data_IF_329266802446
#
_entry.id   IF_329266802446
#
_cell.length_a   1.000
_cell.length_b   1.000
_cell.length_c   1.000
_cell.angle_alpha   90.00
_cell.angle_beta   90.00
_cell.angle_gamma   90.00
#
_symmetry.space_group_name_H-M   'P 1'
#
loop_
_entity.id
_entity.type
_entity.pdbx_description
1 polymer ?
#
# COMPACT_ATOMS: atom_id res chain seq x y z
N UNK A 1 -11.15 6.67 9.47
CA UNK A 1 -10.64 7.27 10.31
C UNK A 1 -11.12 8.58 10.48
N UNK A 2 -11.92 9.36 9.32
CA UNK A 2 -12.01 11.13 9.89
C UNK A 2 -12.92 11.06 11.23
N UNK A 3 -14.12 10.28 11.75
CA UNK A 3 -14.67 10.27 12.85
C UNK A 3 -14.08 10.03 13.85
N UNK A 4 -12.86 10.32 14.10
CA UNK A 4 -11.83 10.03 15.25
C UNK A 4 -11.24 11.55 15.33
N UNK A 5 -10.52 11.61 14.30
CA UNK A 5 -9.60 13.04 14.32
C UNK A 5 -10.27 14.41 14.03
N UNK A 6 -11.15 14.24 13.28
CA UNK A 6 -12.29 15.05 12.84
C UNK A 6 -11.53 15.22 10.72
N UNK A 7 -12.54 16.39 10.15
CA UNK A 7 -11.93 16.12 9.01
C UNK A 7 -11.20 17.63 8.66
N UNK A 8 -10.28 18.11 9.66
CA UNK A 8 -9.50 19.27 9.91
C UNK A 8 -8.26 18.99 9.63
N UNK A 9 -7.47 19.86 8.23
CA UNK A 9 -6.02 19.54 8.30
C UNK A 9 -5.29 20.50 9.11
N UNK A 10 -4.66 19.99 9.70
CA UNK A 10 -4.17 20.86 10.44
C UNK A 10 -1.86 20.42 10.40
N UNK A 11 -1.63 21.96 9.60
CA UNK A 11 -0.38 21.93 9.59
C UNK A 11 0.73 22.16 10.30
N UNK A 12 1.70 21.35 10.62
CA UNK A 12 2.75 22.18 11.26
C UNK A 12 3.60 23.20 10.54
N UNK A 13 3.98 24.87 11.18
CA UNK A 13 4.28 25.75 10.33
C UNK A 13 5.81 25.20 9.29
N UNK A 14 5.52 25.75 8.72
CA UNK A 14 7.41 25.43 7.64
C UNK A 14 8.71 25.86 7.95
N UNK A 15 8.27 26.31 9.17
CA UNK A 15 9.96 26.49 10.20
C UNK A 15 9.73 25.47 11.24
N UNK A 16 9.27 24.91 11.64
CA UNK A 16 9.21 23.94 12.43
C UNK A 16 9.60 22.35 11.73
N UNK A 17 8.80 21.97 10.61
CA UNK A 17 9.20 21.24 9.60
C UNK A 17 10.40 21.13 9.02
N UNK A 18 11.42 22.32 8.95
CA UNK A 18 12.56 22.59 8.74
C UNK A 18 13.26 22.21 9.52
N UNK A 19 13.35 22.73 10.99
CA UNK A 19 14.04 22.46 12.22
C UNK A 19 14.39 20.80 12.48
N UNK A 20 12.75 20.19 12.02
CA UNK A 20 13.13 18.65 12.43
C UNK A 20 13.85 17.93 10.99
N UNK A 21 13.67 18.67 10.24
CA UNK A 21 14.95 17.72 8.80
C UNK A 21 16.04 18.46 9.35
N UNK A 22 16.21 19.51 9.77
CA UNK A 22 17.78 19.87 10.12
C UNK A 22 18.02 18.97 11.44
N UNK A 23 17.24 18.91 12.53
CA UNK A 23 18.01 17.79 13.50
C UNK A 23 18.07 16.43 12.77
N UNK A 24 17.14 16.04 12.14
CA UNK A 24 17.37 15.05 11.42
C UNK A 24 18.56 14.45 10.16
N UNK A 25 18.89 15.25 9.80
CA UNK A 25 19.98 15.44 9.18
C UNK A 25 21.27 15.88 9.59
N UNK A 26 21.44 16.55 10.18
CA UNK A 26 22.73 17.38 11.03
C UNK A 26 22.89 16.51 12.34
N UNK A 27 22.68 16.75 12.96
CA UNK A 27 22.34 15.90 14.87
C UNK A 27 21.95 13.96 14.69
N UNK A 28 21.07 13.95 13.91
CA UNK A 28 20.90 11.86 13.40
C UNK A 28 22.36 11.53 12.87
N UNK A 29 22.33 12.57 11.82
CA UNK A 29 23.29 12.18 10.62
C UNK A 29 22.59 10.93 9.52
N UNK A 30 21.12 11.11 9.64
CA UNK A 30 20.15 10.11 9.00
C UNK A 30 20.09 10.97 7.54
N UNK A 31 19.94 9.85 6.67
CA UNK A 31 19.84 10.50 5.19
C UNK A 31 18.55 9.96 4.29
N UNK A 32 17.46 9.10 5.02
CA UNK A 32 16.28 8.68 4.87
C UNK A 32 15.10 8.91 5.51
N UNK A 33 14.27 9.56 5.50
CA UNK A 33 13.55 10.30 5.83
C UNK A 33 12.24 9.48 5.29
N UNK A 34 10.91 8.63 6.36
CA UNK A 34 10.05 8.63 6.18
C UNK A 34 8.99 9.72 6.57
N UNK A 35 8.05 10.48 6.01
CA UNK A 35 7.09 11.34 6.60
C UNK A 35 5.66 10.97 6.46
N UNK A 36 5.54 10.52 8.12
CA UNK A 36 4.67 10.31 8.89
C UNK A 36 2.99 10.80 8.45
N UNK A 37 2.87 11.37 7.25
CA UNK A 37 1.74 11.87 6.82
C UNK A 37 0.74 10.63 6.47
N UNK A 38 -0.46 10.60 6.62
CA UNK A 38 -1.45 9.86 5.83
C UNK A 38 -1.46 10.40 3.90
N UNK A 39 -1.43 11.08 4.02
CA UNK A 39 -1.21 12.06 2.68
C UNK A 39 -1.03 13.16 2.98
N UNK A 40 0.44 13.41 2.65
CA UNK A 40 1.00 14.50 2.61
C UNK A 40 0.64 15.68 1.37
N UNK A 41 -0.08 15.20 -0.10
CA UNK A 41 0.13 16.11 -0.86
C UNK A 41 -1.05 16.74 -1.08
N UNK A 42 -2.25 16.81 0.35
CA UNK A 42 -3.46 17.34 0.25
C UNK A 42 -3.92 19.19 0.03
N UNK A 43 -2.08 18.97 0.23
CA UNK A 43 -2.07 20.66 -0.05
C UNK A 43 -1.25 21.22 -0.70
N UNK A 44 -0.88 20.78 -2.56
CA UNK A 44 0.06 21.35 -3.05
C UNK A 44 0.64 21.69 -3.11
N UNK A 45 0.45 23.28 -2.88
CA UNK A 45 1.27 24.54 -2.88
C UNK A 45 2.10 24.27 -1.75
N UNK A 46 1.75 23.82 -0.75
CA UNK A 46 2.65 23.76 0.87
C UNK A 46 3.56 22.60 0.44
N UNK A 47 3.23 21.70 -0.30
CA UNK A 47 4.16 20.33 -0.93
C UNK A 47 5.14 21.01 -1.50
N UNK A 48 4.94 21.82 -2.60
CA UNK A 48 5.84 22.84 -3.33
C UNK A 48 6.61 23.86 -2.81
N UNK A 49 6.42 24.50 -1.36
CA UNK A 49 6.54 25.21 -0.68
C UNK A 49 7.87 24.69 0.42
N UNK A 50 7.35 23.02 1.14
CA UNK A 50 8.34 22.62 1.64
C UNK A 50 9.37 22.01 0.50
N UNK A 51 9.76 21.40 -0.83
CA UNK A 51 10.32 21.60 -1.60
C UNK A 51 11.31 22.51 -1.83
N UNK A 52 11.04 23.72 -1.64
CA UNK A 52 11.49 25.01 -2.38
C UNK A 52 12.67 25.45 -0.37
N UNK A 53 12.15 25.03 0.28
CA UNK A 53 12.87 25.13 1.78
C UNK A 53 13.72 24.23 1.76
N UNK A 54 13.53 22.83 1.60
CA UNK A 54 14.59 21.84 1.18
C UNK A 54 15.59 21.98 -0.04
N UNK A 55 15.21 22.85 -1.23
CA UNK A 55 16.03 22.72 -2.03
C UNK A 55 17.35 23.78 -1.83
N UNK A 56 16.69 25.25 -1.00
CA UNK A 56 17.61 26.30 0.05
C UNK A 56 19.02 25.80 0.62
N UNK A 57 18.35 24.52 1.50
CA UNK A 57 19.65 23.57 2.05
C UNK A 57 20.36 23.41 1.79
N UNK A 58 21.52 23.40 2.38
CA UNK A 58 22.92 22.36 2.12
C UNK A 58 22.99 20.53 2.25
N UNK A 59 21.62 20.09 2.00
CA UNK A 59 21.60 18.54 2.16
C UNK A 59 21.90 18.06 0.89
N UNK A 60 23.00 16.95 1.40
CA UNK A 60 23.32 16.35 0.41
C UNK A 60 22.59 14.35 0.49
N UNK A 61 22.38 14.08 -0.28
CA UNK A 61 21.78 12.24 -0.61
C UNK A 61 20.51 12.25 0.40
N UNK A 62 19.86 13.27 1.25
CA UNK A 62 18.60 13.39 1.76
C UNK A 62 17.31 12.86 0.92
N UNK A 63 17.05 11.85 1.22
CA UNK A 63 16.01 11.03 0.47
C UNK A 63 14.58 11.19 1.62
N UNK A 64 13.57 11.12 0.68
CA UNK A 64 12.38 11.24 1.55
C UNK A 64 11.30 9.79 1.07
N UNK A 65 10.67 9.30 1.99
CA UNK A 65 9.44 8.19 1.52
C UNK A 65 8.15 9.15 2.04
N UNK A 66 7.58 8.89 1.17
CA UNK A 66 6.11 9.31 2.10
C UNK A 66 4.70 8.29 1.34
N UNK A 67 3.42 8.84 1.62
CA UNK A 67 2.31 8.56 1.56
C UNK A 67 1.86 9.81 0.79
N UNK A 68 0.97 9.34 -0.46
CA UNK A 68 -0.05 10.15 -1.01
C UNK A 68 -1.21 9.33 -1.96
N UNK A 69 -2.19 10.58 -2.20
CA UNK A 69 -3.18 10.34 -3.05
C UNK A 69 -2.94 10.10 -4.58
N UNK A 70 -3.63 9.74 -5.64
CA UNK A 70 -3.30 9.05 -6.87
C UNK A 70 -4.11 10.72 -7.58
N UNK A 71 -5.45 11.03 -6.93
CA UNK A 71 -5.94 12.53 -7.34
C UNK A 71 -5.10 13.49 -7.59
N UNK A 72 -4.31 14.22 -6.37
CA UNK A 72 -3.45 15.11 -6.15
C UNK A 72 -2.67 14.71 -6.78
N UNK A 73 -1.45 13.71 -6.85
CA UNK A 73 -0.64 12.94 -7.81
C UNK A 73 -0.57 13.77 -9.24
N UNK A 74 -1.67 13.25 -9.44
CA UNK A 74 -2.29 13.14 -10.84
C UNK A 74 -2.07 14.59 -11.61
N UNK A 75 -2.78 15.20 -10.80
CA UNK A 75 -3.26 16.20 -11.60
C UNK A 75 -2.42 17.66 -11.03
N UNK A 76 -1.18 17.23 -10.22
CA UNK A 76 -0.22 18.03 -9.95
C UNK A 76 1.57 18.26 -10.52
N UNK A 77 1.29 17.97 -11.80
CA UNK A 77 2.81 17.86 -11.91
C UNK A 77 4.02 18.45 -11.32
N UNK A 78 3.69 19.53 -11.71
CA UNK A 78 4.94 20.15 -11.04
C UNK A 78 5.08 20.06 -9.82
N UNK A 79 4.00 19.91 -8.80
CA UNK A 79 4.34 19.47 -7.29
C UNK A 79 5.53 18.16 -7.48
N UNK A 80 5.16 17.08 -8.23
CA UNK A 80 5.75 15.87 -8.30
C UNK A 80 7.08 15.97 -8.83
N UNK A 81 7.76 17.11 -9.77
CA UNK A 81 8.81 17.31 -10.47
C UNK A 81 9.67 18.17 -9.37
N UNK A 82 8.82 19.17 -8.33
CA UNK A 82 9.69 19.62 -7.20
C UNK A 82 9.82 19.08 -5.98
N UNK A 83 9.04 17.41 -5.95
CA UNK A 83 8.92 16.67 -4.99
C UNK A 83 10.62 15.62 -5.30
N UNK A 84 10.51 15.23 -6.56
CA UNK A 84 11.78 14.39 -7.26
C UNK A 84 12.85 15.63 -7.10
N UNK A 85 12.86 17.22 -6.95
CA UNK A 85 14.12 17.92 -6.79
C UNK A 85 15.11 17.76 -5.60
N UNK A 86 13.52 17.47 -4.70
CA UNK A 86 13.78 17.70 -3.48
C UNK A 86 14.37 16.39 -2.22
N UNK A 87 14.33 15.42 -3.53
CA UNK A 87 14.90 13.96 -3.12
C UNK A 87 13.96 13.52 -2.72
N UNK A 88 12.22 13.49 -3.07
CA UNK A 88 11.66 12.19 -2.40
C UNK A 88 11.41 11.34 -3.58
N UNK A 89 11.71 10.02 -3.02
CA UNK A 89 12.44 8.98 -3.98
C UNK A 89 11.40 7.81 -4.31
N UNK A 90 10.61 7.49 -3.03
CA UNK A 90 9.27 6.66 -2.79
C UNK A 90 8.22 7.28 -2.85
N UNK A 91 7.14 7.31 -3.14
CA UNK A 91 6.13 7.51 -2.95
C UNK A 91 4.88 6.15 -2.51
N UNK A 92 4.64 5.58 -1.59
CA UNK A 92 2.84 5.65 -1.56
C UNK A 92 1.94 5.71 -1.74
N UNK A 93 1.38 5.00 -3.09
CA UNK A 93 0.17 5.47 -3.75
C UNK A 93 -1.26 4.65 -3.13
N UNK A 94 -2.28 5.27 -2.59
CA UNK A 94 -3.59 4.78 -2.41
C UNK A 94 -4.23 4.40 -3.96
N UNK A 95 -4.12 3.15 -4.24
CA UNK A 95 -4.67 3.14 -4.94
C UNK A 95 -6.22 2.24 -4.73
N UNK A 96 -5.99 1.45 -3.68
CA UNK A 96 -6.92 1.19 -3.26
C UNK A 96 -8.31 -0.51 -3.88
N UNK A 97 -8.38 0.08 -5.19
CA UNK A 97 -8.84 -1.53 -5.76
C UNK A 97 -9.62 -0.61 -6.95
N UNK A 98 -9.68 -1.52 -8.34
CA UNK A 98 -10.48 -1.20 -9.62
C UNK A 98 -11.58 -1.35 -9.76
N UNK A 99 -12.60 -2.30 -9.04
CA UNK A 99 -13.86 -1.98 -8.94
C UNK A 99 -14.55 -0.55 -8.20
N UNK A 100 -15.17 -0.06 -9.24
CA UNK A 100 -15.90 1.20 -9.09
C UNK A 100 -16.75 1.27 -7.98
N UNK A 101 -17.47 -0.33 -7.30
CA UNK A 101 -18.10 -0.73 -6.30
C UNK A 101 -17.65 -0.77 -5.20
N UNK A 102 -16.48 -1.28 -5.48
CA UNK A 102 -15.51 -1.48 -4.10
C UNK A 102 -15.24 0.22 -3.69
N UNK A 103 -14.19 1.01 -4.69
CA UNK A 103 -14.00 2.02 -5.00
C UNK A 103 -15.10 3.25 -3.70
N UNK A 104 -16.16 2.72 -3.80
CA UNK A 104 -17.46 3.85 -3.52
C UNK A 104 -17.68 3.07 -1.84
N UNK A 105 -17.49 1.83 -1.64
CA UNK A 105 -17.61 1.54 -0.69
C UNK A 105 -16.68 2.02 0.57
N UNK A 106 -15.25 2.05 -0.08
CA UNK A 106 -14.17 2.32 0.29
C UNK A 106 -14.48 4.30 0.39
N UNK A 107 -15.10 4.86 0.57
CA UNK A 107 -15.24 6.73 -0.19
C UNK A 107 -14.61 6.98 -0.61
N UNK A 108 -13.94 6.51 -1.82
CA UNK A 108 -12.81 7.04 -2.94
C UNK A 108 -13.80 6.98 -4.02
N UNK A 109 -13.66 7.89 -5.07
CA UNK A 109 -14.09 7.58 -6.31
C UNK A 109 -13.45 7.35 -7.44
N UNK A 110 -13.78 7.25 -9.06
CA UNK A 110 -13.19 6.37 -9.89
C UNK A 110 -11.38 7.25 -9.79
N UNK A 111 -10.96 6.38 -9.29
CA UNK A 111 -8.81 6.69 -9.06
C UNK A 111 -8.32 5.87 -10.36
N UNK A 112 -8.96 5.16 -10.94
CA UNK A 112 -8.14 4.08 -11.76
C UNK A 112 -7.39 5.26 -13.01
N UNK A 113 -8.47 6.06 -13.58
CA UNK A 113 -7.25 6.77 -14.37
C UNK A 113 -6.42 7.66 -13.52
N UNK A 114 -7.27 8.05 -12.72
CA UNK A 114 -5.97 9.25 -11.53
C UNK A 114 -4.51 8.05 -11.49
N UNK A 115 -4.74 6.85 -10.85
CA UNK A 115 -3.97 6.09 -10.52
C UNK A 115 -2.77 6.08 -11.56
N UNK A 116 -3.36 5.58 -12.89
CA UNK A 116 -2.30 5.50 -14.07
C UNK A 116 -1.83 6.58 -14.23
N UNK A 117 -2.27 8.16 -14.17
CA UNK A 117 -1.32 9.13 -14.52
C UNK A 117 -0.10 9.38 -13.33
N UNK A 118 -0.64 9.21 -12.14
CA UNK A 118 -0.35 9.49 -10.95
C UNK A 118 0.93 8.94 -10.99
N UNK A 119 1.26 7.34 -11.46
CA UNK A 119 2.22 6.57 -11.71
C UNK A 119 2.75 7.26 -12.76
N UNK A 120 2.91 7.08 -13.48
CA UNK A 120 3.24 7.88 -14.78
C UNK A 120 4.00 9.34 -14.49
N UNK A 121 3.74 10.17 -13.67
CA UNK A 121 3.77 11.71 -13.21
C UNK A 121 5.30 11.15 -12.02
N UNK A 122 5.04 10.20 -11.34
CA UNK A 122 6.25 9.98 -10.74
C UNK A 122 7.72 9.62 -11.18
N UNK A 123 6.72 8.68 -11.58
CA UNK A 123 8.23 7.74 -13.14
C UNK A 123 8.90 8.99 -14.24
N UNK A 124 7.61 10.06 -14.80
CA UNK A 124 8.80 10.74 -15.55
C UNK A 124 9.48 11.45 -14.60
N UNK A 125 9.75 11.49 -13.40
CA UNK A 125 10.66 12.12 -12.50
C UNK A 125 11.31 11.57 -11.55
N UNK A 126 11.54 10.13 -11.78
CA UNK A 126 12.45 9.39 -10.95
C UNK A 126 11.80 8.81 -9.34
N UNK A 127 10.47 8.86 -9.21
CA UNK A 127 10.34 8.57 -8.08
C UNK A 127 9.74 7.35 -8.44
N UNK A 128 10.23 6.18 -7.31
CA UNK A 128 9.61 5.08 -7.12
C UNK A 128 8.23 4.84 -6.45
N UNK A 129 7.39 3.92 -6.96
CA UNK A 129 5.96 4.10 -6.68
C UNK A 129 5.31 2.49 -6.02
N UNK A 130 4.87 2.87 -4.61
CA UNK A 130 4.71 1.64 -3.61
C UNK A 130 3.22 1.92 -3.73
N UNK A 131 2.34 0.73 -5.05
CA UNK A 131 1.07 0.72 -5.26
C UNK A 131 0.20 -0.25 -3.90
N UNK A 132 -0.66 0.74 -2.87
CA UNK A 132 -1.49 0.33 -2.27
C UNK A 132 -2.71 -0.53 -2.56
N UNK A 133 -3.04 -1.59 -2.54
CA UNK A 133 -4.24 -2.15 -2.63
C UNK A 133 -4.96 -2.65 -1.74
N UNK A 134 -6.34 -2.96 -1.79
CA UNK A 134 -6.92 -3.12 -0.74
C UNK A 134 -8.20 -4.66 -1.39
N UNK A 135 -8.07 -6.08 -0.76
CA UNK A 135 -8.77 -6.88 -1.18
C UNK A 135 -9.60 -7.26 0.13
N UNK A 136 -10.87 -8.08 -0.48
CA UNK A 136 -11.69 -8.24 0.52
C UNK A 136 -13.02 -7.65 0.70
N UNK A 137 -13.69 -6.96 -0.08
CA UNK A 137 -14.60 -6.10 0.12
C UNK A 137 -15.66 -7.23 -0.58
N UNK A 138 -17.24 -6.79 0.19
CA UNK A 138 -18.14 -7.90 0.37
C UNK A 138 -18.18 -8.93 -0.67
N UNK A 139 -18.46 -8.03 -1.46
CA UNK A 139 -18.36 -8.40 -3.44
C UNK A 139 -17.30 -9.28 -4.30
N UNK A 140 -16.21 -9.29 -3.59
CA UNK A 140 -15.03 -9.92 -4.54
C UNK A 140 -14.82 -11.42 -4.62
N UNK A 141 -14.48 -11.50 -5.49
CA UNK A 141 -14.38 -12.86 -6.50
C UNK A 141 -13.31 -13.45 -6.49
N UNK A 142 -12.29 -14.75 -6.89
CA UNK A 142 -11.12 -14.86 -7.39
C UNK A 142 -10.62 -13.87 -8.10
N UNK A 143 -11.61 -13.52 -9.36
CA UNK A 143 -11.62 -12.98 -10.23
C UNK A 143 -10.87 -11.49 -10.28
N UNK A 144 -11.55 -10.87 -9.16
CA UNK A 144 -11.85 -9.83 -8.46
C UNK A 144 -9.93 -9.47 -8.03
N UNK A 145 -9.66 -10.21 -7.19
CA UNK A 145 -8.44 -10.36 -6.88
C UNK A 145 -7.46 -10.10 -7.91
N UNK A 146 -7.56 -11.12 -9.01
CA UNK A 146 -6.60 -11.02 -10.12
C UNK A 146 -6.49 -10.02 -10.92
N UNK A 147 -7.82 -9.58 -11.03
CA UNK A 147 -7.86 -8.05 -11.94
C UNK A 147 -7.36 -6.83 -11.05
N UNK A 148 -7.56 -6.84 -10.08
CA UNK A 148 -6.63 -6.24 -9.11
C UNK A 148 -4.85 -6.20 -9.23
N UNK A 149 -4.50 -7.52 -9.47
CA UNK A 149 -2.81 -7.66 -9.36
C UNK A 149 -2.77 -7.12 -11.03
N UNK A 150 -3.44 -7.79 -12.02
CA UNK A 150 -3.29 -7.35 -13.20
C UNK A 150 -3.42 -6.07 -13.25
N UNK A 151 -4.03 -5.35 -12.81
CA UNK A 151 -3.99 -3.71 -12.95
C UNK A 151 -2.54 -3.09 -12.55
N UNK A 152 -2.10 -3.51 -11.41
CA UNK A 152 -0.82 -2.80 -10.64
C UNK A 152 0.12 -2.87 -11.68
N UNK A 153 0.79 -4.52 -12.05
CA UNK A 153 1.56 -4.77 -13.30
C UNK A 153 0.75 -3.69 -14.63
N UNK A 154 -0.41 -3.52 -15.23
CA UNK A 154 -0.87 -2.86 -15.82
C UNK A 154 0.02 -1.46 -15.58
N UNK A 155 0.16 -0.46 -14.85
CA UNK A 155 0.41 0.85 -14.23
C UNK A 155 1.85 0.45 -14.53
N UNK A 156 2.45 -0.13 -13.99
CA UNK A 156 4.16 -0.64 -13.82
C UNK A 156 4.53 -0.14 -12.25
N UNK A 157 3.75 -0.03 -11.17
CA UNK A 157 3.98 0.00 -10.05
C UNK A 157 4.93 -0.53 -9.85
N UNK A 158 6.05 0.30 -9.14
CA UNK A 158 7.61 -0.34 -8.96
C UNK A 158 7.05 -1.89 -8.16
N UNK A 159 6.34 -1.62 -6.81
CA UNK A 159 5.95 -2.89 -5.86
C UNK A 159 4.66 -2.14 -5.69
N UNK A 160 4.43 -3.14 -4.67
CA UNK A 160 3.10 -3.62 -4.06
C UNK A 160 2.89 -3.77 -3.02
N UNK A 161 2.15 -2.51 -1.84
CA UNK A 161 1.52 -2.85 -0.66
C UNK A 161 -0.29 -3.69 -0.62
N UNK A 162 -0.11 -4.84 -0.77
CA UNK A 162 -1.39 -5.49 -0.33
C UNK A 162 -1.87 -5.80 1.12
N UNK A 163 -2.81 -5.09 1.04
CA UNK A 163 -3.77 -5.03 2.32
C UNK A 163 -5.52 -6.21 2.09
N UNK A 164 -5.14 -7.17 3.04
CA UNK A 164 -7.03 -7.25 3.43
C UNK A 164 -8.02 -6.48 4.06
N UNK A 165 -8.81 -6.24 3.71
CA UNK A 165 -9.49 -5.29 4.67
C UNK A 165 -10.39 -5.81 6.08
N UNK A 166 -10.06 -4.82 6.43
CA UNK A 166 -9.71 -4.63 7.79
C UNK A 166 -10.40 -4.26 8.45
N UNK A 167 -11.80 -4.51 9.40
CA UNK A 167 -12.95 -4.10 10.22
C UNK A 167 -12.71 -3.56 11.40
N UNK A 168 -11.77 -2.29 10.86
CA UNK A 168 -11.64 -1.58 12.46
C UNK A 168 -12.25 -1.44 13.69
N UNK A 169 -12.35 -1.22 14.56
CA UNK A 169 -13.53 -1.07 15.76
C UNK A 169 -14.12 0.64 15.37
N UNK A 170 -15.55 0.64 15.73
CA UNK A 170 -16.02 2.43 15.71
C UNK A 170 -15.56 2.79 14.47
N UNK A 171 -15.69 1.98 13.40
CA UNK A 171 -15.77 2.58 11.73
C UNK A 171 -17.12 1.90 11.70
N UNK A 172 -17.71 2.83 10.78
CA UNK A 172 -19.05 2.29 9.54
C UNK A 172 -19.12 1.15 9.08
N UNK A 173 -18.31 1.02 8.39
CA UNK A 173 -17.45 -0.39 7.56
C UNK A 173 -17.35 -1.84 8.20
N UNK A 174 -16.88 -1.80 9.56
CA UNK A 174 -17.12 -2.64 10.59
C UNK A 174 -18.66 -2.67 10.96
N UNK A 175 -19.38 -1.99 11.62
CA UNK A 175 -20.69 -2.05 12.25
C UNK A 175 -21.52 -2.93 10.22
N UNK A 176 -21.33 -2.22 9.34
CA UNK A 176 -21.98 -2.84 8.17
C UNK A 176 -21.96 -4.41 7.62
N UNK A 177 -20.25 -4.39 8.13
CA UNK A 177 -20.03 -5.54 8.04
C UNK A 177 -20.24 -6.94 9.05
N UNK A 178 -20.39 -6.28 10.39
CA UNK A 178 -21.09 -7.05 11.34
C UNK A 178 -22.31 -7.42 11.11
N UNK A 179 -23.23 -6.70 10.29
CA UNK A 179 -24.66 -6.87 10.10
C UNK A 179 -25.18 -7.67 8.79
N UNK A 180 -24.01 -8.09 7.92
CA UNK A 180 -23.90 -8.75 6.96
C UNK A 180 -23.24 -10.31 7.46
N UNK A 181 -22.88 -10.22 8.30
CA UNK A 181 -21.90 -11.82 9.03
C UNK A 181 -21.03 -11.86 7.71
N UNK A 182 -19.99 -11.11 7.78
CA UNK A 182 -18.99 -10.96 7.24
C UNK A 182 -17.90 -10.77 7.88
N UNK A 183 -17.89 -10.21 9.02
CA UNK A 183 -16.66 -10.54 10.21
C UNK A 183 -16.76 -11.86 10.49
N UNK A 184 -15.06 -12.38 10.56
CA UNK A 184 -14.82 -14.16 11.27
C UNK A 184 -13.92 -13.48 12.34
N UNK A 185 -13.06 -12.79 12.15
CA UNK A 185 -12.55 -11.91 13.49
C UNK A 185 -13.22 -11.07 14.67
N UNK A 186 -14.05 -10.98 15.33
CA UNK A 186 -14.16 -10.02 16.10
C UNK A 186 -13.43 -9.52 17.38
N UNK A 187 -12.46 -10.47 17.84
CA UNK A 187 -11.98 -10.17 19.21
C UNK A 187 -10.72 -10.27 19.08
N UNK A 188 -9.50 -10.93 18.31
CA UNK A 188 -8.04 -11.26 18.17
C UNK A 188 -7.62 -9.46 17.42
N UNK A 189 -7.31 -8.54 18.20
CA UNK A 189 -7.19 -7.51 17.13
C UNK A 189 -5.40 -7.78 17.05
N UNK A 190 -4.76 -8.92 17.36
CA UNK A 190 -3.54 -8.78 17.15
C UNK A 190 -3.39 -9.28 15.38
N UNK A 191 -4.29 -9.65 15.00
CA UNK A 191 -4.52 -10.09 13.49
C UNK A 191 -5.00 -8.90 12.86
N UNK A 192 -5.37 -7.50 13.10
CA UNK A 192 -5.92 -6.10 12.54
C UNK A 192 -5.19 -5.34 11.52
N UNK A 193 -4.20 -6.11 11.59
CA UNK A 193 -2.89 -5.45 10.59
C UNK A 193 -2.86 -4.95 8.89
N UNK A 194 -3.83 -5.74 8.63
CA UNK A 194 -4.16 -5.62 7.15
C UNK A 194 -3.72 -6.96 6.35
N UNK A 195 -2.86 -7.96 7.16
CA UNK A 195 -2.05 -8.84 6.42
C UNK A 195 -3.09 -10.08 6.62
N UNK A 196 -4.18 -10.21 7.63
CA UNK A 196 -4.08 -11.22 7.61
C UNK A 196 -6.07 -11.21 7.39
N UNK A 197 -7.09 -12.09 6.70
CA UNK A 197 -8.17 -12.19 6.65
C UNK A 197 -8.80 -12.19 8.14
N UNK A 198 -9.34 -11.00 8.78
CA UNK A 198 -10.48 -10.97 9.37
C UNK A 198 -11.54 -10.69 8.62
N UNK A 199 -12.30 -10.86 8.01
CA UNK A 199 -13.04 -11.03 7.10
C UNK A 199 -13.45 -11.80 6.21
N UNK A 200 -14.26 -12.66 5.51
CA UNK A 200 -14.85 -13.35 4.50
C UNK A 200 -15.83 -12.32 3.19
N UNK A 201 -15.57 -12.88 1.74
CA UNK A 201 -16.22 -12.21 1.37
C UNK A 201 -17.96 -13.02 1.30
N UNK A 202 -18.98 -12.70 0.19
CA UNK A 202 -20.07 -13.00 -0.09
C UNK A 202 -19.70 -14.99 -0.99
N UNK A 203 -18.68 -14.79 -1.73
CA UNK A 203 -18.21 -15.74 -2.64
C UNK A 203 -16.65 -16.25 -1.87
N UNK A 204 -16.61 -16.26 -0.68
CA UNK A 204 -14.62 -16.46 -0.48
C UNK A 204 -15.09 -16.54 1.16
N UNK A 205 -14.51 -17.45 1.46
CA UNK A 205 -14.43 -17.61 3.32
C UNK A 205 -12.75 -16.93 3.18
N UNK A 206 -12.34 -16.46 5.12
CA UNK A 206 -11.60 -16.01 4.91
C UNK A 206 -10.35 -16.65 4.85
N UNK A 207 -10.37 -17.75 4.61
CA UNK A 207 -8.93 -19.08 4.26
C UNK A 207 -8.94 -19.03 2.99
N UNK A 208 -9.90 -19.01 1.67
CA UNK A 208 -9.51 -18.31 0.17
C UNK A 208 -9.24 -17.58 0.20
N UNK A 209 -9.84 -16.13 0.90
CA UNK A 209 -9.53 -15.04 0.56
C UNK A 209 -8.13 -14.97 1.14
N UNK A 210 -7.49 -14.90 2.07
CA UNK A 210 -6.41 -14.93 2.66
C UNK A 210 -5.36 -15.81 1.57
N UNK A 211 -5.70 -17.20 0.93
CA UNK A 211 -4.95 -17.52 0.17
C UNK A 211 -4.61 -17.06 -0.62
N UNK A 212 -5.63 -16.72 -1.42
CA UNK A 212 -6.01 -15.97 -2.65
C UNK A 212 -4.63 -14.96 -2.96
N UNK A 213 -4.92 -13.76 -1.62
CA UNK A 213 -4.49 -12.64 -1.78
C UNK A 213 -2.89 -13.01 -1.84
N UNK A 214 -2.46 -13.57 -0.88
CA UNK A 214 -0.80 -14.12 -0.77
C UNK A 214 -0.74 -14.83 -1.72
N UNK A 215 -0.99 -15.73 -2.00
CA UNK A 215 -0.62 -16.31 -3.29
C UNK A 215 -0.63 -15.45 -4.36
N UNK A 216 -1.51 -14.85 -5.17
CA UNK A 216 -1.29 -14.03 -6.58
C UNK A 216 -0.03 -12.37 -5.64
N UNK A 217 0.02 -12.70 -4.42
CA UNK A 217 0.92 -11.37 -4.35
C UNK A 217 2.12 -12.04 -4.37
N UNK A 218 2.66 -13.18 -4.16
CA UNK A 218 3.72 -14.02 -4.45
C UNK A 218 4.38 -14.42 -5.84
N UNK A 219 2.73 -14.21 -6.54
CA UNK A 219 3.43 -15.02 -8.30
C UNK A 219 3.54 -13.53 -8.52
N UNK A 220 3.14 -12.63 -8.40
CA UNK A 220 3.27 -10.75 -9.02
C UNK A 220 4.76 -10.66 -8.72
N UNK A 221 5.25 -10.84 -7.44
CA UNK A 221 5.96 -10.09 -6.82
C UNK A 221 7.15 -11.38 -7.02
N UNK A 222 7.13 -12.35 -7.29
CA UNK A 222 7.86 -13.30 -7.45
C UNK A 222 8.87 -13.15 -8.96
N UNK A 223 7.52 -13.05 -9.77
CA UNK A 223 7.63 -12.42 -11.40
C UNK A 223 8.04 -11.34 -11.63
N UNK A 224 8.07 -10.51 -10.78
CA UNK A 224 8.47 -9.11 -10.79
C UNK A 224 9.79 -8.81 -11.09
N UNK A 225 10.16 -8.52 -12.45
CA UNK A 225 11.51 -7.81 -12.83
C UNK A 225 11.68 -6.53 -12.06
N UNK A 226 12.19 -5.89 -11.40
CA UNK A 226 12.62 -4.39 -11.02
C UNK A 226 13.06 -3.83 -12.66
N UNK A 227 11.46 -2.62 -12.20
CA UNK A 227 11.15 -1.84 -13.17
C UNK A 227 12.52 -1.49 -14.00
N UNK A 228 12.51 -1.44 -15.46
CA UNK A 228 13.86 -0.38 -15.89
C UNK A 228 14.15 0.66 -15.07
N UNK A 229 13.41 1.46 -14.25
CA UNK A 229 13.59 2.62 -13.30
C UNK A 229 13.81 2.26 -12.02
N UNK A 230 14.11 1.31 -11.67
CA UNK A 230 15.20 0.91 -10.74
C UNK A 230 16.52 0.08 -11.10
N UNK A 231 16.19 -0.66 -12.51
CA UNK A 231 17.65 -0.88 -12.80
C UNK A 231 18.38 0.24 -13.38
N UNK A 232 17.69 1.67 -13.77
CA UNK A 232 18.74 2.83 -14.49
C UNK A 232 19.44 3.58 -12.96
N UNK A 233 18.48 3.76 -12.02
CA UNK A 233 19.08 3.86 -10.49
C UNK A 233 20.14 2.95 -10.18
N UNK A 234 20.90 2.05 -10.96
CA UNK A 234 21.84 2.08 -10.60
C UNK A 234 22.06 0.80 -9.91
N UNK A 235 23.59 -0.34 -9.62
CA UNK A 235 23.46 -1.48 -9.39
C UNK A 235 23.31 -1.66 -7.62
N UNK A 236 22.99 -0.41 -7.25
CA UNK A 236 22.91 -0.66 -5.71
C UNK A 236 21.27 -0.87 -5.58
N UNK A 237 20.60 -0.16 -5.92
CA UNK A 237 18.87 -0.26 -5.96
C UNK A 237 18.55 -1.40 -6.67
N UNK A 238 18.95 -2.32 -7.80
CA UNK A 238 18.52 -3.22 -8.34
C UNK A 238 19.18 -4.39 -7.37
N UNK A 239 20.34 -4.32 -6.52
CA UNK A 239 20.54 -5.41 -5.91
C UNK A 239 20.31 -5.32 -4.59
N UNK A 240 19.88 -3.92 -3.97
CA UNK A 240 18.56 -4.10 -2.84
C UNK A 240 17.13 -4.98 -3.15
N UNK A 241 17.02 -4.66 -4.60
CA UNK A 241 15.79 -5.08 -4.94
C UNK A 241 15.45 -6.59 -5.25
N UNK A 242 16.98 -7.39 -5.99
CA UNK A 242 16.85 -8.31 -6.06
C UNK A 242 17.14 -9.44 -4.82
N UNK A 243 17.98 -9.01 -4.37
CA UNK A 243 18.93 -9.54 -2.92
C UNK A 243 18.28 -9.51 -2.05
N UNK A 244 17.49 -8.11 -2.02
CA UNK A 244 17.17 -8.12 -0.26
C UNK A 244 15.69 -8.19 -0.58
N UNK A 245 14.47 -7.42 -0.89
CA UNK A 245 13.40 -7.14 -1.00
C UNK A 245 12.68 -8.30 -2.09
N UNK A 246 12.95 -8.85 -2.62
CA UNK A 246 12.37 -10.29 -3.59
C UNK A 246 12.68 -11.31 -2.49
N UNK A 247 13.24 -11.41 -2.50
CA UNK A 247 14.03 -12.99 -1.73
C UNK A 247 13.36 -12.83 -0.47
N UNK A 248 13.71 -11.86 0.28
CA UNK A 248 12.89 -11.86 1.44
C UNK A 248 11.85 -12.12 1.61
N UNK A 249 10.46 -11.15 0.52
CA UNK A 249 9.33 -11.47 0.81
C UNK A 249 8.87 -12.69 0.17
N UNK A 250 9.44 -13.47 -0.91
CA UNK A 250 9.23 -14.74 -1.46
C UNK A 250 9.67 -16.08 -0.02
N UNK A 251 10.26 -16.02 0.91
CA UNK A 251 10.72 -16.69 1.87
C UNK A 251 9.75 -16.22 3.07
N UNK A 252 9.14 -15.29 3.52
CA UNK A 252 8.53 -15.02 4.12
C UNK A 252 6.55 -15.62 3.78
N UNK A 253 6.46 -14.86 2.59
CA UNK A 253 4.93 -15.57 2.39
C UNK A 253 5.14 -17.02 2.18
N UNK A 254 5.65 -18.01 1.83
CA UNK A 254 5.96 -19.10 1.42
C UNK A 254 6.10 -19.72 2.68
N UNK A 255 6.83 -18.95 3.85
CA UNK A 255 6.71 -19.92 5.22
C UNK A 255 5.60 -19.73 5.84
N UNK A 256 4.89 -18.33 5.64
CA UNK A 256 3.73 -18.05 6.08
C UNK A 256 2.49 -19.22 5.47
N UNK A 257 2.00 -18.95 3.96
CA UNK A 257 1.81 -20.50 3.41
C UNK A 257 1.68 -21.97 4.46
N UNK A 258 3.37 -21.83 4.22
CA UNK A 258 3.43 -23.40 4.61
C UNK A 258 2.76 -23.42 6.31
N UNK A 259 3.37 -22.62 7.31
CA UNK A 259 3.05 -22.50 8.19
C UNK A 259 1.64 -23.14 8.87
N UNK A 260 0.68 -22.13 7.71
CA UNK A 260 -1.17 -22.82 7.62
C UNK A 260 -1.24 -23.89 6.74
N UNK A 261 -0.43 -24.83 6.53
CA UNK A 261 -1.01 -26.10 5.76
C UNK A 261 -0.81 -26.35 4.42
N UNK A 262 -0.44 -24.91 3.90
CA UNK A 262 -0.52 -24.74 2.49
C UNK A 262 0.89 -25.34 1.96
N UNK A 263 0.81 -26.80 1.38
CA UNK A 263 2.00 -27.55 0.99
C UNK A 263 1.96 -27.20 -0.94
N UNK A 264 3.01 -27.35 -1.26
CA UNK A 264 3.31 -27.18 -2.77
C UNK A 264 3.52 -26.03 -3.66
N UNK A 265 3.60 -26.15 -4.85
CA UNK A 265 3.62 -25.29 -5.41
C UNK A 265 2.39 -24.80 -6.45
N UNK A 266 1.67 -24.12 -5.18
CA UNK A 266 0.36 -23.57 -5.70
C UNK A 266 -0.91 -24.27 -6.34
N UNK A 267 -0.84 -25.72 -6.25
CA UNK A 267 -1.80 -27.04 -6.70
C UNK A 267 -2.77 -27.24 -5.51
N UNK A 268 -3.31 -25.94 -4.87
CA UNK A 268 -4.57 -26.16 -4.13
C UNK A 268 -5.53 -25.98 -4.59
N UNK A 269 -6.21 -27.37 -4.37
CA UNK A 269 -7.56 -27.38 -4.75
C UNK A 269 -8.55 -26.20 -3.32
N UNK A 270 -8.90 -25.05 -4.14
CA UNK A 270 -9.55 -24.47 -4.07
C UNK A 270 -10.98 -24.81 -3.29
N UNK A 271 -11.16 -25.90 -3.60
CA UNK A 271 -12.46 -26.92 -2.70
C UNK A 271 -12.46 -27.04 -1.48
N UNK A 272 -11.00 -27.58 -1.29
CA UNK A 272 -10.52 -28.70 -0.36
C UNK A 272 -9.66 -27.02 0.71
N UNK A 273 -9.81 -26.04 0.42
CA UNK A 273 -8.93 -25.09 1.24
C UNK A 273 -10.15 -24.86 2.71
N UNK A 274 -11.26 -24.92 2.73
CA UNK A 274 -11.83 -24.50 3.75
C UNK A 274 -11.37 -25.82 4.95
N UNK A 275 -11.13 -26.91 4.44
CA UNK A 275 -11.11 -28.06 5.30
C UNK A 275 -9.32 -28.51 5.39
N UNK A 276 -8.35 -27.55 4.71
CA UNK A 276 -7.08 -27.44 5.02
C UNK A 276 -6.78 -26.41 5.96
N UNK A 277 -7.78 -25.47 5.97
CA UNK A 277 -7.55 -23.95 6.70
C UNK A 277 -7.53 -24.12 8.31
N UNK A 278 -7.18 -24.50 8.62
CA UNK A 278 -6.69 -23.92 9.98
C UNK A 278 -6.78 -22.27 10.41
N UNK A 279 -7.18 -21.75 9.87
CA UNK A 279 -8.07 -20.21 9.80
C UNK A 279 -9.36 -20.52 10.80
N UNK A 280 -9.30 -21.04 12.34
CA UNK A 280 -10.38 -20.80 12.93
C UNK A 280 -10.80 -19.62 12.55
N UNK A 281 -12.35 -19.22 11.93
CA UNK A 281 -13.54 -18.51 12.00
C UNK A 281 -13.29 -18.37 14.01
N UNK A 282 -12.41 -17.93 14.36
CA UNK A 282 -12.89 -17.49 15.86
C UNK A 282 -14.18 -16.74 16.27
N UNK A 283 -15.04 -17.80 16.59
CA UNK A 283 -16.31 -17.77 17.13
C UNK A 283 -16.03 -17.03 18.35
N UNK A 284 -16.93 -16.00 18.43
CA UNK A 284 -16.92 -15.30 19.92
C UNK A 284 -17.31 -16.38 20.75
N UNK A 285 -15.54 -16.47 21.91
CA UNK A 285 -16.51 -17.03 23.15
C UNK A 285 -17.19 -16.54 23.84
#
# INVERSE_FOLDING_TARGET
MNHMYGRTFRPFPLERVMADIDDIYFNRKTRWIFVADDNLVLEPERVIGICEAISTRKYRNLNFVVQADCITMSRNEEMVRNMAQAGFRTVFLGIENVSKKNLKTAGKGDIVAASRKAVANCHKYGIMVVGGMIFGFPDDTEEDIIENYRFLKSIEADTAYCQILTPYPKTAMRQHLLEEGLVTNKNDYTRYNGMWANVRTRHLSSAQLQYLVWYHRQKVMGWWEPSERVRKRGPVWTSIWIYGFRPFLKVYLGRRLKKHGWRGRYEIDMKRLPEVNRFRDLEPV
#
